data_IF_854509966593
#
_entry.id   IF_854509966593
#
_cell.length_a   1.000
_cell.length_b   1.000
_cell.length_c   1.000
_cell.angle_alpha   90.00
_cell.angle_beta   90.00
_cell.angle_gamma   90.00
#
_symmetry.space_group_name_H-M   'P 1'
#
loop_
_entity.id
_entity.type
_entity.pdbx_description
1 polymer ?
#
# COMPACT_ATOMS: atom_id res chain seq x y z
N UNK A 1 -23.49 7.24 -3.29
CA UNK A 1 -22.15 6.31 -4.27
C UNK A 1 -20.76 6.56 -3.24
N UNK A 2 -20.26 5.17 -3.29
CA UNK A 2 -18.89 5.25 -2.42
C UNK A 2 -17.85 5.81 -3.46
N UNK A 3 -17.04 6.41 -3.14
CA UNK A 3 -16.03 6.92 -3.83
C UNK A 3 -14.83 6.42 -3.66
N UNK A 4 -13.66 6.11 -4.50
CA UNK A 4 -12.20 5.78 -3.91
C UNK A 4 -11.49 5.13 -4.99
N UNK A 5 -10.15 6.13 -4.68
CA UNK A 5 -9.28 6.08 -5.64
C UNK A 5 -7.39 5.35 -4.88
N UNK A 6 -7.40 4.61 -5.86
CA UNK A 6 -6.22 3.20 -5.76
C UNK A 6 -5.55 3.92 -6.37
N UNK A 7 -3.77 3.86 -5.64
CA UNK A 7 -2.93 4.21 -6.39
C UNK A 7 -2.13 3.42 -6.39
N UNK A 8 -1.45 2.90 -7.67
CA UNK A 8 -0.79 1.54 -8.36
C UNK A 8 -1.69 0.25 -8.39
N UNK A 9 -2.71 0.62 -9.30
CA UNK A 9 -3.49 -0.44 -9.80
C UNK A 9 -3.30 -0.93 -10.89
N UNK A 10 -2.27 -0.86 -11.66
CA UNK A 10 -1.70 -1.33 -12.76
C UNK A 10 -1.38 -2.77 -12.63
N UNK A 11 -1.37 -3.54 -12.14
CA UNK A 11 -1.25 -4.79 -11.88
C UNK A 11 -1.45 -4.94 -10.37
N UNK A 12 -1.07 -6.55 -9.66
CA UNK A 12 -1.29 -7.33 -8.87
C UNK A 12 -2.11 -7.12 -7.63
N UNK A 13 -1.56 -6.83 -6.50
CA UNK A 13 -3.15 -6.15 -5.67
C UNK A 13 -3.82 -4.97 -5.56
N UNK A 14 -3.26 -4.00 -6.24
CA UNK A 14 -3.71 -2.67 -6.74
C UNK A 14 -5.20 -2.93 -7.70
N UNK A 15 -4.21 -3.80 -8.52
CA UNK A 15 -5.33 -3.94 -9.65
C UNK A 15 -7.29 -5.08 -8.81
N UNK A 16 -6.49 -6.05 -8.23
CA UNK A 16 -7.29 -6.54 -7.70
C UNK A 16 -8.12 -6.26 -6.78
N UNK A 17 -7.86 -5.47 -5.89
CA UNK A 17 -8.55 -4.69 -4.79
C UNK A 17 -9.62 -3.57 -5.97
N UNK A 18 -9.39 -2.94 -6.80
CA UNK A 18 -9.58 -2.38 -8.11
C UNK A 18 -11.50 -2.98 -8.54
N UNK A 19 -10.91 -4.40 -9.54
CA UNK A 19 -11.90 -4.90 -9.77
C UNK A 19 -12.97 -5.71 -8.43
N UNK A 20 -12.56 -6.05 -7.28
CA UNK A 20 -13.86 -5.81 -5.85
C UNK A 20 -14.45 -5.11 -5.72
N UNK A 21 -13.58 -3.78 -5.68
CA UNK A 21 -14.59 -2.67 -5.20
C UNK A 21 -15.45 -1.89 -6.21
N UNK A 22 -15.52 -2.31 -8.12
CA UNK A 22 -16.04 -2.25 -8.86
C UNK A 22 -17.42 -2.72 -9.03
N UNK A 23 -17.51 -4.68 -8.26
CA UNK A 23 -17.93 -5.61 -8.07
C UNK A 23 -18.96 -5.11 -6.70
N UNK A 24 -18.69 -4.51 -5.95
CA UNK A 24 -19.30 -3.78 -4.82
C UNK A 24 -19.85 -2.78 -5.11
N UNK A 25 -20.20 -1.93 -6.27
CA UNK A 25 -20.91 -1.00 -6.78
C UNK A 25 -19.98 0.27 -6.66
N UNK A 26 -18.68 0.15 -5.77
CA UNK A 26 -17.94 1.80 -5.97
C UNK A 26 -17.36 2.23 -7.19
N UNK A 27 -17.47 3.97 -7.25
CA UNK A 27 -17.06 4.54 -8.19
C UNK A 27 -15.95 4.77 -8.45
N UNK A 28 -14.53 4.12 -8.84
CA UNK A 28 -13.18 4.36 -8.47
C UNK A 28 -12.40 5.12 -9.91
N UNK A 29 -11.43 6.00 -8.64
CA UNK A 29 -10.13 6.15 -9.58
C UNK A 29 -8.74 5.45 -9.46
N UNK A 30 -8.15 4.91 -10.61
CA UNK A 30 -7.10 4.33 -10.78
C UNK A 30 -6.40 5.28 -11.36
N UNK A 31 -4.93 5.02 -10.51
CA UNK A 31 -3.84 5.42 -10.77
C UNK A 31 -2.33 4.63 -10.77
N UNK A 32 -1.45 4.85 -11.76
CA UNK A 32 -0.08 4.66 -11.67
C UNK A 32 0.68 4.77 -12.99
N UNK A 33 1.66 3.86 -13.07
CA UNK A 33 2.74 4.87 -14.48
C UNK A 33 2.43 4.26 -15.95
N UNK A 34 1.55 3.29 -16.14
CA UNK A 34 1.39 2.45 -17.10
C UNK A 34 -0.06 2.43 -17.20
N UNK A 35 -0.57 3.20 -18.65
CA UNK A 35 -1.33 3.95 -19.15
C UNK A 35 -2.06 2.96 -20.05
N UNK A 36 -1.44 2.32 -20.33
CA UNK A 36 -2.10 0.73 -21.23
C UNK A 36 -2.74 -0.03 -19.78
N UNK A 37 -2.47 0.04 -18.93
CA UNK A 37 -3.02 -0.66 -18.00
C UNK A 37 -4.17 -0.25 -17.49
N UNK A 38 -3.67 0.73 -17.39
CA UNK A 38 -4.90 1.13 -16.75
C UNK A 38 -6.26 1.68 -17.23
N UNK A 39 -5.79 1.93 -18.98
CA UNK A 39 -6.83 1.54 -20.05
C UNK A 39 -7.67 0.55 -19.96
N UNK A 40 -6.76 -0.44 -20.05
CA UNK A 40 -7.37 -1.89 -19.93
C UNK A 40 -8.15 -2.51 -18.93
N UNK A 41 -7.78 -1.75 -17.69
CA UNK A 41 -8.70 -2.00 -16.38
C UNK A 41 -10.17 -1.23 -16.62
N UNK A 42 -9.60 0.02 -17.18
CA UNK A 42 -11.01 0.85 -17.41
C UNK A 42 -12.32 0.24 -18.34
N UNK A 43 -11.96 -0.45 -19.58
CA UNK A 43 -12.38 -1.10 -20.10
C UNK A 43 -13.46 -2.30 -19.65
N UNK A 44 -12.88 -2.77 -18.11
CA UNK A 44 -13.57 -3.72 -17.70
C UNK A 44 -14.91 -2.77 -17.17
N UNK A 45 -15.17 -1.92 -16.81
CA UNK A 45 -16.35 -0.89 -16.20
C UNK A 45 -16.18 0.70 -16.14
N UNK A 46 -16.01 0.60 -17.72
CA UNK A 46 -16.59 2.30 -18.51
C UNK A 46 -17.16 3.37 -17.57
N UNK A 47 -18.14 2.93 -17.03
CA UNK A 47 -18.76 3.88 -16.22
C UNK A 47 -19.02 3.95 -15.21
N UNK A 48 -17.66 3.34 -14.21
CA UNK A 48 -17.25 3.30 -12.93
C UNK A 48 -15.89 3.53 -12.80
N UNK A 49 -15.08 3.32 -13.74
CA UNK A 49 -13.71 3.33 -13.29
C UNK A 49 -13.20 5.13 -14.10
N UNK A 50 -12.46 5.74 -13.27
CA UNK A 50 -12.04 7.15 -14.09
C UNK A 50 -9.87 6.34 -13.89
N UNK A 51 -9.38 7.15 -14.84
CA UNK A 51 -7.79 6.75 -14.83
C UNK A 51 -7.22 7.91 -15.20
N UNK A 52 -6.43 8.02 -14.32
CA UNK A 52 -5.03 9.35 -14.20
C UNK A 52 -3.45 8.28 -14.05
N UNK A 53 -2.65 8.57 -15.31
CA UNK A 53 -1.76 8.37 -15.00
C UNK A 53 -0.71 9.22 -14.04
N UNK A 54 -0.41 8.55 -12.93
CA UNK A 54 1.03 9.17 -11.64
C UNK A 54 1.62 8.71 -11.14
N UNK A 55 2.80 9.12 -11.70
CA UNK A 55 4.20 8.57 -10.49
C UNK A 55 4.13 9.24 -8.68
N UNK A 56 4.22 8.40 -8.22
CA UNK A 56 4.22 8.90 -7.04
C UNK A 56 5.34 9.57 -6.18
N UNK A 57 6.71 9.64 -7.24
CA UNK A 57 8.18 10.18 -6.94
C UNK A 57 7.96 11.47 -7.82
N UNK A 58 6.73 11.85 -8.33
CA UNK A 58 7.11 12.64 -8.64
C UNK A 58 6.35 13.89 -7.71
N UNK A 59 7.32 15.37 -7.68
CA UNK A 59 6.55 16.34 -7.19
C UNK A 59 5.16 16.99 -7.16
N UNK A 60 5.18 16.70 -8.51
CA UNK A 60 3.55 17.13 -8.66
C UNK A 60 2.32 16.05 -8.63
N UNK A 61 2.99 15.06 -8.12
CA UNK A 61 1.87 14.40 -7.51
C UNK A 61 0.94 14.63 -6.93
N UNK A 62 1.14 15.64 -5.86
CA UNK A 62 -0.14 15.77 -4.40
C UNK A 62 -1.30 16.66 -5.86
N UNK A 63 -0.97 17.53 -6.90
CA UNK A 63 -1.78 18.53 -7.35
C UNK A 63 -2.49 17.46 -8.17
N UNK A 64 -1.76 16.26 -8.77
CA UNK A 64 -2.69 15.26 -10.01
C UNK A 64 -3.37 14.62 -9.48
N UNK A 65 -2.83 14.32 -7.86
CA UNK A 65 -3.98 13.52 -7.00
C UNK A 65 -5.58 14.89 -6.82
N UNK A 66 -5.12 16.29 -6.51
CA UNK A 66 -6.49 16.90 -5.99
C UNK A 66 -7.35 17.42 -7.34
N UNK A 67 -6.60 17.46 -8.51
CA UNK A 67 -7.37 17.08 -10.18
C UNK A 67 -8.02 15.95 -10.15
N UNK A 68 -7.84 14.89 -9.51
CA UNK A 68 -8.25 13.49 -9.71
C UNK A 68 -9.09 13.20 -8.55
N UNK A 69 -9.05 13.59 -7.93
CA UNK A 69 -10.36 14.21 -6.72
C UNK A 69 -11.46 14.66 -7.46
N UNK A 70 -11.25 15.56 -7.92
CA UNK A 70 -12.43 16.46 -8.35
C UNK A 70 -13.12 15.72 -9.56
N UNK A 71 -12.33 15.56 -10.67
CA UNK A 71 -12.73 14.87 -11.89
C UNK A 71 -13.64 13.50 -11.03
N UNK A 72 -13.32 12.72 -9.76
CA UNK A 72 -14.34 11.47 -9.56
C UNK A 72 -15.16 12.01 -9.00
N UNK A 73 -15.34 13.09 -8.66
CA UNK A 73 -16.86 13.77 -7.81
C UNK A 73 -16.23 13.84 -6.26
N UNK A 74 -15.34 13.48 -5.49
CA UNK A 74 -14.86 13.64 -4.53
C UNK A 74 -14.08 11.85 -3.85
N UNK A 75 -13.83 11.88 -2.75
CA UNK A 75 -12.98 10.28 -1.93
C UNK A 75 -13.19 9.85 -0.85
N UNK A 76 -13.92 8.70 -0.84
CA UNK A 76 -14.27 8.17 0.24
C UNK A 76 -13.57 7.71 0.90
N UNK A 77 -12.11 6.51 0.18
CA UNK A 77 -11.20 5.81 0.39
C UNK A 77 -9.95 5.99 -0.77
N UNK A 78 -8.84 5.99 0.19
CA UNK A 78 -7.40 6.76 -0.31
C UNK A 78 -7.24 5.01 -0.29
N UNK A 79 -5.89 4.26 -1.54
CA UNK A 79 -5.83 3.08 -1.26
C UNK A 79 -4.67 3.05 -2.15
N UNK A 80 -3.26 3.20 -1.03
CA UNK A 80 -1.95 3.18 -1.73
C UNK A 80 -1.35 1.92 -2.32
N UNK A 81 -1.44 1.39 -2.88
CA UNK A 81 -0.50 0.16 -2.97
C UNK A 81 0.61 0.43 -3.82
N UNK A 82 0.92 1.43 -4.49
CA UNK A 82 2.53 1.81 -4.84
C UNK A 82 3.37 1.39 -3.91
N UNK A 83 4.20 1.05 -4.50
CA UNK A 83 5.58 0.74 -3.33
C UNK A 83 6.79 -0.71 -4.79
N UNK A 84 7.74 -0.17 -4.24
CA UNK A 84 8.75 -1.09 -4.99
C UNK A 84 9.55 -1.92 -3.83
N UNK A 85 10.38 -3.31 -4.22
CA UNK A 85 11.20 -3.98 -3.43
C UNK A 85 12.03 -4.78 -4.12
N UNK A 86 13.56 -4.78 -3.42
CA UNK A 86 14.27 -5.65 -4.16
C UNK A 86 15.23 -6.37 -3.13
N UNK A 87 15.50 -7.32 -3.34
CA UNK A 87 16.82 -8.25 -2.51
C UNK A 87 17.90 -7.13 -2.89
N UNK A 88 18.47 -7.35 -1.93
CA UNK A 88 19.81 -5.90 -2.36
C UNK A 88 20.96 -6.80 -1.53
N UNK A 89 21.28 -8.22 -1.80
CA UNK A 89 22.59 -8.24 -0.44
C UNK A 89 24.01 -7.82 -0.93
N UNK A 90 24.48 -6.84 -2.01
CA UNK A 90 25.91 -6.74 -2.43
C UNK A 90 25.66 -4.81 -2.03
N UNK A 91 24.66 -4.48 -1.40
CA UNK A 91 24.34 -3.54 -0.66
C UNK A 91 24.48 -1.89 -1.97
N UNK A 92 23.48 -2.42 -3.24
CA UNK A 92 23.86 -1.15 -4.22
C UNK A 92 23.03 -0.02 -3.99
N UNK A 93 23.99 1.09 -4.16
CA UNK A 93 23.08 2.67 -3.94
C UNK A 93 22.17 2.47 -4.64
N UNK A 94 22.02 2.92 -5.82
CA UNK A 94 20.94 3.12 -6.76
C UNK A 94 19.54 2.21 -6.65
N UNK A 95 19.34 0.90 -5.58
CA UNK A 95 18.35 0.13 -5.37
C UNK A 95 18.15 0.56 -4.17
N UNK A 96 18.55 0.89 -3.51
CA UNK A 96 18.59 1.58 -1.75
C UNK A 96 17.89 2.12 -1.94
N UNK A 97 18.66 3.39 -3.00
CA UNK A 97 18.06 5.13 -2.85
C UNK A 97 16.61 4.85 -4.12
N UNK A 98 16.30 4.16 -4.78
CA UNK A 98 14.62 4.25 -5.70
C UNK A 98 13.81 3.60 -4.95
N UNK A 99 14.13 2.48 -3.82
CA UNK A 99 13.47 1.80 -2.89
C UNK A 99 13.27 3.16 -1.94
N UNK A 100 13.84 4.02 -1.48
CA UNK A 100 13.44 5.10 -0.65
C UNK A 100 12.40 5.98 -0.82
N UNK A 101 13.46 6.43 -2.17
CA UNK A 101 12.45 7.43 -2.78
C UNK A 101 10.96 7.12 -3.34
N UNK A 102 10.65 5.95 -3.67
CA UNK A 102 9.39 5.25 -4.16
C UNK A 102 8.50 5.26 -2.65
N UNK A 103 9.21 4.22 -1.85
CA UNK A 103 8.33 3.76 -0.93
C UNK A 103 8.32 4.27 0.61
N UNK A 104 9.20 5.98 0.74
CA UNK A 104 9.06 6.57 1.42
C UNK A 104 8.84 8.17 1.45
N UNK A 105 9.53 8.55 0.45
CA UNK A 105 9.42 10.13 -0.15
C UNK A 105 7.97 9.84 -0.64
N UNK A 106 8.13 9.25 -1.92
CA UNK A 106 6.38 9.20 -2.85
C UNK A 106 5.41 8.56 -2.23
N UNK A 107 5.58 7.59 -1.07
CA UNK A 107 4.31 7.51 0.06
C UNK A 107 4.27 8.60 0.82
N UNK A 108 4.96 9.34 1.43
CA UNK A 108 4.62 10.66 2.45
C UNK A 108 3.91 11.53 1.47
N UNK A 109 4.21 12.01 0.29
CA UNK A 109 3.64 12.78 -0.45
C UNK A 109 2.40 12.40 -0.57
N UNK A 110 1.55 11.52 -1.27
CA UNK A 110 0.58 10.72 -1.37
C UNK A 110 0.11 11.25 0.40
N UNK A 111 -0.12 9.95 0.83
CA UNK A 111 -0.53 9.97 1.80
C UNK A 111 -0.65 10.87 3.06
N UNK A 112 -0.07 12.34 3.09
CA UNK A 112 0.38 13.21 3.86
C UNK A 112 -1.05 14.07 2.91
N UNK A 113 -1.45 13.91 1.16
CA UNK A 113 -1.87 14.93 0.18
C UNK A 113 -3.34 14.26 0.65
N UNK A 114 -3.96 12.77 0.82
CA UNK A 114 -4.97 12.08 1.29
C UNK A 114 -5.22 12.06 2.68
N UNK A 115 -4.22 12.54 3.17
CA UNK A 115 -5.01 13.23 4.81
C UNK A 115 -5.52 14.81 4.95
N UNK A 116 -4.93 15.52 4.31
CA UNK A 116 -5.52 17.06 4.17
C UNK A 116 -6.65 17.06 3.55
N UNK A 117 -6.94 16.50 2.58
CA UNK A 117 -8.09 16.18 1.84
C UNK A 117 -9.13 15.53 2.72
N UNK A 118 -9.21 14.94 3.72
CA UNK A 118 -10.17 13.99 4.09
C UNK A 118 -9.64 14.87 5.61
N UNK A 119 -8.82 15.46 6.15
CA UNK A 119 -8.78 16.47 7.08
C UNK A 119 -9.64 17.77 6.58
N UNK A 120 -9.91 18.15 5.44
CA UNK A 120 -11.10 19.60 5.14
C UNK A 120 -12.35 19.31 5.41
N UNK A 121 -12.84 17.37 5.04
CA UNK A 121 -13.88 17.13 4.75
C UNK A 121 -14.04 16.44 6.53
N UNK A 122 -13.72 16.15 7.46
CA UNK A 122 -13.65 15.87 8.55
C UNK A 122 -13.58 14.24 8.75
N UNK A 123 -13.72 13.67 8.37
CA UNK A 123 -14.01 12.14 7.53
C UNK A 123 -13.37 11.81 6.38
N UNK A 124 -13.06 10.59 6.41
CA UNK A 124 -12.19 9.88 5.38
C UNK A 124 -11.53 7.72 5.93
N UNK A 125 -11.23 7.69 4.98
CA UNK A 125 -10.69 6.29 5.08
C UNK A 125 -8.78 6.34 4.57
N UNK A 126 -7.71 5.90 5.18
CA UNK A 126 -6.34 6.12 3.84
C UNK A 126 -6.37 4.35 4.85
N UNK A 127 -5.98 3.84 3.75
CA UNK A 127 -5.24 2.78 3.59
C UNK A 127 -4.52 2.23 2.74
N UNK A 128 -2.82 1.55 3.38
CA UNK A 128 -1.86 1.38 2.64
C UNK A 128 -1.29 -0.33 2.65
N UNK A 129 -0.32 -0.34 1.48
CA UNK A 129 0.30 -1.48 1.83
C UNK A 129 1.47 -1.39 2.43
N UNK A 130 1.80 -1.84 3.21
CA UNK A 130 2.92 -2.05 4.00
C UNK A 130 3.58 -3.43 3.59
N UNK A 131 4.21 -4.01 4.97
CA UNK A 131 4.74 -5.19 4.61
C UNK A 131 4.69 -6.04 6.20
N UNK A 132 4.94 -7.14 6.21
CA UNK A 132 5.47 -7.86 7.52
C UNK A 132 7.22 -7.67 7.35
N UNK A 133 7.52 -7.66 6.34
CA UNK A 133 9.07 -6.87 6.47
C UNK A 133 9.39 -5.91 7.03
N UNK A 134 8.20 -5.03 7.79
CA UNK A 134 8.20 -3.96 8.60
C UNK A 134 8.52 -4.10 10.21
N UNK A 135 8.49 -5.48 10.70
CA UNK A 135 8.55 -5.91 11.56
C UNK A 135 9.88 -5.99 12.63
N UNK A 136 10.73 -6.61 11.16
CA UNK A 136 12.49 -6.47 11.35
C UNK A 136 12.86 -6.27 10.61
N UNK A 137 14.84 -5.80 10.56
CA UNK A 137 15.79 -5.32 9.64
C UNK A 137 15.64 -6.58 8.98
N UNK A 138 15.80 -6.52 7.62
CA UNK A 138 15.97 -7.95 6.72
C UNK A 138 17.66 -7.71 6.06
N UNK A 139 18.35 -8.19 6.29
CA UNK A 139 19.91 -7.91 5.99
C UNK A 139 19.94 -8.52 4.14
N UNK A 140 18.83 -9.27 4.14
CA UNK A 140 18.79 -9.26 2.66
C UNK A 140 18.06 -8.06 1.87
N UNK A 141 17.49 -7.47 2.30
CA UNK A 141 16.43 -6.27 1.74
C UNK A 141 16.56 -4.85 2.55
N UNK A 142 17.67 -4.90 2.86
CA UNK A 142 17.71 -3.44 3.95
C UNK A 142 17.11 -2.38 3.68
N UNK A 143 17.15 -1.32 2.55
CA UNK A 143 16.06 -0.60 2.12
C UNK A 143 14.33 -0.85 2.05
N UNK A 144 13.80 -1.86 1.82
CA UNK A 144 12.79 -2.75 1.64
C UNK A 144 11.95 -2.87 3.15
N UNK A 145 13.15 -3.25 4.07
CA UNK A 145 12.17 -3.56 4.87
C UNK A 145 12.41 -2.63 6.43
N UNK A 146 13.37 -1.55 5.92
CA UNK A 146 13.69 -0.08 6.75
C UNK A 146 12.11 0.63 6.16
N UNK A 147 12.21 0.89 4.93
CA UNK A 147 10.74 2.02 4.50
C UNK A 147 9.42 0.84 4.71
N UNK A 148 9.23 -0.25 4.56
CA UNK A 148 8.24 -0.88 5.55
C UNK A 148 7.95 -0.25 6.38
N UNK A 149 8.80 -0.33 7.45
CA UNK A 149 8.57 -0.32 9.08
C UNK A 149 8.29 1.21 9.01
N UNK A 150 9.06 2.32 8.24
CA UNK A 150 8.25 3.75 7.97
C UNK A 150 7.18 3.67 8.28
N UNK A 151 6.61 2.86 6.69
CA UNK A 151 5.12 3.11 6.36
C UNK A 151 3.99 2.72 7.74
N UNK A 152 4.83 1.70 8.71
CA UNK A 152 3.90 1.25 9.74
C UNK A 152 3.75 2.39 10.43
N UNK A 153 4.97 3.29 10.98
CA UNK A 153 4.91 4.25 11.70
C UNK A 153 4.20 5.20 11.41
N UNK A 154 4.50 5.67 10.08
CA UNK A 154 3.74 6.91 9.42
C UNK A 154 2.39 6.98 9.68
N UNK A 155 1.79 5.61 9.32
CA UNK A 155 0.50 5.78 9.17
C UNK A 155 -0.15 5.58 10.92
N UNK A 156 0.68 4.34 11.65
CA UNK A 156 0.24 5.04 12.86
C UNK A 156 -0.22 6.45 13.88
N UNK A 157 1.35 7.47 13.43
CA UNK A 157 1.34 8.61 13.83
C UNK A 157 0.35 9.31 13.35
N UNK A 158 -0.11 9.15 12.10
CA UNK A 158 -1.02 9.92 11.24
C UNK A 158 -2.45 9.66 11.90
N UNK A 159 -2.77 8.13 12.36
CA UNK A 159 -3.87 8.02 13.38
C UNK A 159 -3.89 8.64 14.62
N UNK A 160 -2.97 9.51 15.02
CA UNK A 160 -2.86 9.50 16.32
C UNK A 160 -3.15 10.77 16.46
N UNK A 161 -2.34 11.51 15.00
CA UNK A 161 -2.79 13.15 14.76
C UNK A 161 -4.44 13.03 14.70
N UNK A 162 -5.22 12.21 13.56
CA UNK A 162 -6.33 12.28 13.61
C UNK A 162 -7.21 12.27 14.87
N UNK A 163 -6.94 11.83 16.07
CA UNK A 163 -7.73 11.48 17.41
C UNK A 163 -7.32 12.90 17.86
N UNK A 164 -5.85 13.35 17.82
CA UNK A 164 -5.60 14.76 18.44
C UNK A 164 -6.53 15.52 17.89
N UNK A 165 -6.89 15.48 16.80
CA UNK A 165 -7.84 16.91 15.76
C UNK A 165 -9.11 16.50 15.63
N UNK A 166 -9.36 15.62 16.60
CA UNK A 166 -11.19 15.22 16.44
C UNK A 166 -11.71 14.37 14.90
N UNK A 167 -10.94 14.21 14.29
CA UNK A 167 -11.06 14.23 13.01
C UNK A 167 -11.23 12.40 12.67
N UNK A 168 -12.64 11.99 11.95
CA UNK A 168 -13.10 10.69 11.77
C UNK A 168 -12.51 10.16 10.96
N UNK A 169 -11.23 10.05 10.55
CA UNK A 169 -10.52 9.57 9.62
C UNK A 169 -9.83 8.18 9.92
N UNK A 170 -10.11 7.11 9.29
CA UNK A 170 -9.81 5.68 9.63
C UNK A 170 -8.59 5.47 8.94
N UNK A 171 -8.08 4.10 9.28
CA UNK A 171 -6.52 4.10 8.66
C UNK A 171 -6.67 2.90 8.80
N UNK A 172 -5.97 1.99 7.82
CA UNK A 172 -5.57 0.43 7.47
C UNK A 172 -4.66 -0.05 6.93
N UNK A 173 -3.29 -0.31 7.78
CA UNK A 173 -2.16 -0.48 7.62
C UNK A 173 -2.28 -1.86 7.19
N UNK A 174 -1.79 -2.47 6.01
CA UNK A 174 -2.35 -3.88 5.63
C UNK A 174 -0.56 -4.02 5.05
N UNK A 175 -0.37 -5.10 6.10
CA UNK A 175 0.83 -6.39 5.92
C UNK A 175 0.55 -7.76 5.21
N UNK A 176 1.02 -7.91 4.00
CA UNK A 176 1.23 -8.87 3.66
C UNK A 176 2.31 -9.58 3.58
N UNK A 177 2.66 -10.90 3.71
CA UNK A 177 3.68 -11.59 3.25
C UNK A 177 4.00 -11.74 1.80
N UNK A 178 4.35 -12.85 1.18
CA UNK A 178 4.90 -12.77 -0.29
C UNK A 178 3.36 -13.50 -0.63
N UNK A 179 3.47 -12.28 -2.37
CA UNK A 179 2.30 -12.20 -3.01
C UNK A 179 2.89 -12.72 -4.38
N UNK A 180 1.97 -13.40 -4.86
CA UNK A 180 2.26 -13.23 -6.25
C UNK A 180 2.05 -12.37 -7.28
N UNK A 181 3.01 -11.52 -7.46
CA UNK A 181 2.84 -10.29 -8.37
C UNK A 181 3.98 -9.60 -9.19
N UNK A 182 4.29 -8.88 -9.65
CA UNK A 182 5.56 -8.38 -10.47
C UNK A 182 6.43 -8.37 -9.72
N UNK A 183 6.15 -7.77 -7.95
CA UNK A 183 7.40 -7.35 -7.57
C UNK A 183 8.50 -8.50 -7.32
N UNK A 184 7.43 -9.70 -7.10
CA UNK A 184 8.83 -11.05 -6.98
C UNK A 184 8.93 -11.61 -7.78
N UNK A 185 10.52 -11.26 -8.98
CA UNK A 185 10.77 -11.32 -10.05
C UNK A 185 11.13 -13.02 -10.38
N UNK A 186 11.64 -13.24 -9.47
CA UNK A 186 11.76 -14.84 -9.33
C UNK A 186 12.23 -15.47 -7.85
N UNK A 187 12.21 -16.49 -7.80
CA UNK A 187 12.40 -17.73 -6.83
C UNK A 187 11.29 -18.56 -5.84
N UNK A 188 11.74 -19.27 -5.23
CA UNK A 188 10.73 -20.00 -4.35
C UNK A 188 10.30 -19.21 -3.45
N UNK A 189 9.19 -18.74 -2.97
CA UNK A 189 9.12 -18.11 -1.66
C UNK A 189 8.07 -18.72 -0.49
N UNK A 190 8.41 -19.13 0.64
CA UNK A 190 7.30 -19.91 1.35
C UNK A 190 5.82 -18.93 1.57
N UNK A 191 5.72 -20.10 1.33
CA UNK A 191 3.52 -19.52 1.66
C UNK A 191 3.71 -18.31 1.04
N UNK A 192 3.31 -18.34 -0.28
CA UNK A 192 3.24 -17.62 -1.16
C UNK A 192 1.53 -17.81 -1.40
N UNK A 193 0.84 -16.51 -1.83
CA UNK A 193 -0.18 -15.75 -1.98
C UNK A 193 -0.66 -15.35 -3.28
N UNK A 194 -1.70 -16.12 -4.05
CA UNK A 194 -2.38 -15.04 -4.66
C UNK A 194 -2.97 -13.82 -4.25
N UNK A 195 -2.58 -12.91 -5.48
CA UNK A 195 -3.13 -11.65 -5.09
C UNK A 195 -4.46 -11.64 -5.54
N UNK A 196 -5.14 -12.48 -6.22
CA UNK A 196 -6.83 -12.42 -5.97
C UNK A 196 -7.12 -12.30 -4.43
N UNK A 197 -6.67 -13.69 -3.47
CA UNK A 197 -7.37 -14.17 -2.34
C UNK A 197 -6.47 -12.66 -1.13
N UNK A 198 -5.36 -12.47 -1.13
CA UNK A 198 -5.33 -10.81 -1.12
C UNK A 198 -5.80 -10.20 -0.89
N UNK A 199 -6.77 -9.36 -2.20
CA UNK A 199 -7.64 -8.68 -2.57
C UNK A 199 -8.68 -8.85 -1.60
N UNK A 200 -9.19 -10.09 -1.47
CA UNK A 200 -10.57 -10.44 -0.86
C UNK A 200 -10.26 -10.05 0.64
N UNK A 201 -9.22 -10.78 1.26
CA UNK A 201 -8.85 -10.19 2.61
C UNK A 201 -8.58 -8.64 2.60
N UNK A 202 -8.27 -7.52 2.13
CA UNK A 202 -8.19 -6.75 2.17
C UNK A 202 -9.62 -5.71 2.01
N UNK A 203 -10.16 -6.26 1.39
CA UNK A 203 -11.30 -5.62 0.85
C UNK A 203 -12.28 -5.79 1.78
N UNK A 204 -12.40 -7.01 2.42
CA UNK A 204 -13.30 -7.49 3.71
C UNK A 204 -12.41 -6.72 4.84
N UNK A 205 -11.15 -6.32 5.58
CA UNK A 205 -10.62 -5.48 5.83
C UNK A 205 -10.94 -3.79 6.01
N UNK A 206 -11.18 -3.56 4.85
CA UNK A 206 -11.82 -2.52 4.33
C UNK A 206 -13.29 -1.92 4.80
N UNK A 207 -13.93 -2.97 4.94
CA UNK A 207 -15.05 -2.85 5.31
C UNK A 207 -15.50 -2.83 6.17
N UNK A 208 -14.65 -3.68 7.10
CA UNK A 208 -14.64 -3.77 8.78
C UNK A 208 -13.79 -2.14 9.52
N UNK A 209 -13.52 -1.51 8.55
CA UNK A 209 -11.96 -0.53 8.75
C UNK A 209 -11.29 -1.43 9.66
N UNK A 210 -10.61 -2.27 9.77
CA UNK A 210 -9.71 -2.82 10.51
C UNK A 210 -8.21 -1.63 10.53
N UNK A 211 -7.85 -1.78 11.71
CA UNK A 211 -6.62 -0.57 11.78
C UNK A 211 -4.76 -1.52 11.37
N UNK A 212 -5.22 -2.66 11.23
CA UNK A 212 -3.92 -3.53 11.01
C UNK A 212 -4.22 -4.94 11.06
N UNK A 213 -4.17 -5.07 9.46
CA UNK A 213 -4.22 -6.81 9.19
C UNK A 213 -2.76 -6.92 8.22
N UNK A 214 -2.25 -8.29 9.26
CA UNK A 214 -1.60 -9.15 8.50
C UNK A 214 -2.13 -10.30 7.88
N UNK A 215 -1.80 -10.34 6.82
CA UNK A 215 -2.78 -11.41 5.64
C UNK A 215 -1.86 -12.79 5.72
N UNK A 216 -3.35 -13.58 5.87
CA UNK A 216 -2.84 -15.11 5.94
C UNK A 216 -2.65 -14.88 7.62
N UNK A 217 -3.38 -16.01 8.42
CA UNK A 217 -3.14 -16.81 9.68
C UNK A 217 -1.69 -17.16 10.22
N UNK A 218 -1.04 -17.78 9.00
CA UNK A 218 0.20 -18.26 8.97
C UNK A 218 1.48 -17.06 9.25
N UNK A 219 1.04 -16.02 7.94
CA UNK A 219 1.85 -14.83 8.69
C UNK A 219 1.72 -14.21 9.72
N UNK A 220 0.55 -13.93 10.59
CA UNK A 220 0.54 -14.04 11.79
C UNK A 220 1.04 -14.36 13.01
N UNK A 221 1.20 -15.73 13.16
CA UNK A 221 2.24 -16.48 13.70
C UNK A 221 3.61 -16.09 13.39
N UNK A 222 4.00 -16.08 12.14
CA UNK A 222 5.42 -15.55 12.28
C UNK A 222 5.98 -14.29 12.41
N UNK A 223 4.77 -13.43 12.52
CA UNK A 223 5.30 -11.89 12.89
C UNK A 223 5.32 -11.45 14.16
N UNK A 224 4.06 -13.03 15.24
CA UNK A 224 4.05 -13.10 16.44
C UNK A 224 5.67 -13.19 17.08
N UNK A 225 6.04 -14.37 16.59
CA UNK A 225 7.43 -14.88 16.86
C UNK A 225 8.63 -14.25 16.62
N UNK A 226 8.68 -13.40 15.27
CA UNK A 226 9.85 -12.33 14.85
C UNK A 226 9.53 -11.29 15.97
N UNK A 227 8.77 -10.73 16.51
CA UNK A 227 8.52 -9.90 17.79
C UNK A 227 9.03 -10.03 18.73
N UNK A 228 8.80 -11.15 19.35
CA UNK A 228 9.56 -11.73 20.49
C UNK A 228 11.11 -11.99 20.27
N UNK A 229 11.67 -12.55 19.34
CA UNK A 229 13.26 -12.28 19.29
C UNK A 229 13.74 -11.42 19.48
N UNK A 230 14.87 -11.37 20.75
CA UNK A 230 15.49 -9.62 20.75
C UNK A 230 16.89 -9.69 19.59
N UNK A 231 16.86 -8.25 19.68
CA UNK A 231 17.57 -7.88 18.55
C UNK A 231 19.00 -8.62 18.50
N UNK A 232 19.85 -8.53 19.53
CA UNK A 232 20.97 -9.03 19.23
C UNK A 232 20.80 -10.64 18.67
N UNK A 233 19.86 -11.39 19.20
CA UNK A 233 19.59 -12.40 18.40
C UNK A 233 19.57 -13.00 17.53
N UNK A 234 18.28 -11.96 16.62
CA UNK A 234 17.33 -11.60 15.18
C UNK A 234 19.25 -10.95 14.07
N UNK A 235 19.59 -10.10 15.05
CA UNK A 235 21.46 -9.70 13.76
C UNK A 235 21.74 -10.39 13.47
N UNK A 236 22.14 -11.96 14.03
CA UNK A 236 22.74 -13.47 14.19
C UNK A 236 21.97 -14.30 13.19
N UNK A 237 20.80 -14.33 12.93
CA UNK A 237 19.98 -15.47 12.36
C UNK A 237 19.92 -15.00 10.59
N UNK A 238 20.50 -16.07 9.67
CA UNK A 238 20.80 -15.80 8.42
C UNK A 238 19.51 -15.70 7.80
N UNK A 239 18.51 -14.89 7.88
CA UNK A 239 17.61 -14.99 7.38
C UNK A 239 17.89 -14.51 5.72
N UNK A 240 17.23 -15.52 4.47
CA UNK A 240 17.32 -15.40 3.46
C UNK A 240 16.38 -15.20 2.65
N UNK A 241 15.11 -15.59 2.67
CA UNK A 241 13.68 -15.71 1.97
C UNK A 241 12.64 -15.66 3.27
#
# INVERSE_FOLDING_TARGET
MKRAIIIGATSGIGEEVAKLLVQQGWHIGIAGRREEALEKLQATAPGQIVIQRLDVTDPDAPTLLETFIRKLGGMDLFFLSSGIGSQNPDLKPEIELNTTRTNVEGFTRMVTSAFNYFKTRGEGHIAAISSIAGTKGLGIAPAYSATKRFQNTYIEALAQLSRMQHLNIHFTDIRPGFVATDLLKSGKFPMLMQANQVAKSIVCALNRKKRVIVIDSRYRVVVFFWRMIPRWLWERLPIKN
#
